data_IF_198947463615
#
_entry.id   IF_198947463615
#
_cell.length_a   1.000
_cell.length_b   1.000
_cell.length_c   1.000
_cell.angle_alpha   90.00
_cell.angle_beta   90.00
_cell.angle_gamma   90.00
#
_symmetry.space_group_name_H-M   'P 1'
#
loop_
_entity.id
_entity.type
_entity.pdbx_description
1 polymer ?
#
# COMPACT_ATOMS: atom_id res chain seq x y z
N UNK A 1 -37.95 -18.87 50.24
CA UNK A 1 -38.54 -19.68 49.32
C UNK A 1 -38.10 -18.70 47.80
N UNK A 2 -36.50 -18.89 47.48
CA UNK A 2 -36.30 -17.62 46.14
C UNK A 2 -36.62 -18.69 45.14
N UNK A 3 -37.63 -18.08 43.90
CA UNK A 3 -38.15 -18.81 42.69
C UNK A 3 -37.24 -19.10 42.08
N UNK A 4 -37.47 -20.45 41.63
CA UNK A 4 -36.59 -21.29 40.93
C UNK A 4 -36.20 -20.48 39.16
N UNK A 5 -36.98 -19.63 38.58
CA UNK A 5 -36.91 -19.16 37.84
C UNK A 5 -35.77 -18.10 37.23
N UNK A 6 -35.98 -17.56 38.61
CA UNK A 6 -34.87 -16.25 38.58
C UNK A 6 -33.36 -16.61 38.10
N UNK A 7 -32.73 -17.89 38.74
CA UNK A 7 -31.69 -18.56 38.67
C UNK A 7 -31.45 -18.71 37.07
N UNK A 8 -32.68 -19.45 36.36
CA UNK A 8 -32.02 -19.59 34.58
C UNK A 8 -32.04 -18.77 34.04
N UNK A 9 -32.86 -17.36 34.47
CA UNK A 9 -32.58 -16.51 33.37
C UNK A 9 -31.01 -15.83 33.76
N UNK A 10 -30.66 -15.58 35.12
CA UNK A 10 -29.48 -15.32 35.19
C UNK A 10 -28.32 -16.08 34.55
N UNK A 11 -28.33 -16.93 34.79
CA UNK A 11 -27.37 -18.09 33.79
C UNK A 11 -27.77 -17.84 32.21
N UNK A 12 -28.62 -17.83 31.73
CA UNK A 12 -28.41 -17.63 30.33
C UNK A 12 -28.07 -16.22 29.78
N UNK A 13 -28.28 -15.18 30.44
CA UNK A 13 -28.14 -13.75 30.62
C UNK A 13 -26.42 -13.76 30.56
N UNK A 14 -25.70 -14.42 31.51
CA UNK A 14 -24.63 -14.68 31.62
C UNK A 14 -23.90 -15.51 30.75
N UNK A 15 -24.43 -16.79 30.08
CA UNK A 15 -23.75 -17.32 28.87
C UNK A 15 -24.27 -16.82 27.59
N UNK A 16 -24.69 -15.68 27.55
CA UNK A 16 -24.95 -15.51 26.09
C UNK A 16 -24.26 -13.82 25.99
N UNK A 17 -23.78 -13.39 27.10
CA UNK A 17 -22.32 -12.36 26.86
C UNK A 17 -21.33 -12.70 26.89
N UNK A 18 -20.42 -14.57 27.01
CA UNK A 18 -19.48 -15.15 27.06
C UNK A 18 -19.29 -15.41 25.42
N UNK A 19 -20.27 -15.87 24.55
CA UNK A 19 -20.12 -15.57 22.99
C UNK A 19 -20.49 -14.22 21.89
N UNK A 20 -19.98 -13.49 22.62
CA UNK A 20 -19.68 -12.67 21.36
C UNK A 20 -18.16 -13.03 20.50
N UNK A 21 -18.78 -14.14 19.37
CA UNK A 21 -18.12 -14.20 18.42
C UNK A 21 -17.77 -13.12 17.33
N UNK A 22 -16.67 -12.61 17.91
CA UNK A 22 -15.81 -11.29 17.40
C UNK A 22 -15.29 -11.96 15.85
N UNK A 23 -17.10 -12.19 14.99
CA UNK A 23 -16.49 -12.31 13.30
C UNK A 23 -16.06 -10.92 13.25
N UNK A 24 -14.93 -11.04 13.58
CA UNK A 24 -13.83 -9.23 12.85
C UNK A 24 -14.04 -9.54 11.23
N UNK A 25 -14.70 -9.33 10.35
CA UNK A 25 -14.77 -9.41 8.85
C UNK A 25 -13.48 -8.62 8.42
N UNK A 26 -13.33 -7.69 9.00
CA UNK A 26 -12.91 -6.16 8.37
C UNK A 26 -11.63 -6.00 8.76
N UNK A 27 -10.95 -6.58 9.24
CA UNK A 27 -9.28 -6.03 9.69
C UNK A 27 -8.48 -6.21 8.66
N UNK A 28 -8.34 -4.74 7.48
CA UNK A 28 -7.38 -4.70 6.86
C UNK A 28 -5.66 -4.97 7.64
N UNK A 29 -5.89 -4.92 8.95
CA UNK A 29 -4.47 -4.86 9.09
C UNK A 29 -4.79 -6.26 10.92
N UNK A 30 -3.55 -7.01 10.90
CA UNK A 30 -3.79 -7.19 12.27
C UNK A 30 -2.74 -7.19 12.91
N UNK A 31 -2.57 -7.44 14.41
CA UNK A 31 -2.05 -7.29 15.49
C UNK A 31 -2.05 -8.38 15.87
N UNK A 32 -1.30 -9.56 16.19
CA UNK A 32 -1.01 -10.59 17.83
C UNK A 32 0.22 -10.43 17.89
N UNK A 33 0.75 -11.63 19.12
CA UNK A 33 1.55 -11.94 19.39
C UNK A 33 2.06 -13.73 19.92
N UNK A 34 2.92 -14.19 19.81
CA UNK A 34 3.06 -15.52 19.41
C UNK A 34 3.45 -15.58 21.42
N UNK A 35 3.05 -15.04 21.95
CA UNK A 35 3.05 -15.45 23.56
C UNK A 35 1.85 -15.81 23.93
N UNK A 36 0.82 -15.04 23.29
CA UNK A 36 -0.55 -15.79 24.30
C UNK A 36 -1.04 -17.62 23.52
N UNK A 37 0.09 -17.67 22.94
CA UNK A 37 -0.22 -19.23 22.65
C UNK A 37 -0.12 -20.41 23.47
N UNK A 38 -1.13 -21.42 23.61
CA UNK A 38 -0.69 -22.15 24.58
C UNK A 38 0.56 -23.01 23.95
N UNK A 39 1.74 -23.20 24.45
CA UNK A 39 3.13 -23.93 24.78
C UNK A 39 2.92 -25.46 24.09
N UNK A 40 2.16 -26.34 24.03
CA UNK A 40 2.02 -27.40 23.68
C UNK A 40 1.04 -27.61 22.15
N UNK A 41 0.60 -26.72 21.72
CA UNK A 41 -0.20 -26.70 20.40
C UNK A 41 0.79 -26.02 19.28
N UNK A 42 1.29 -26.96 18.67
CA UNK A 42 2.31 -26.84 17.29
C UNK A 42 1.12 -26.16 16.22
N UNK A 43 0.20 -25.44 16.90
CA UNK A 43 -0.86 -24.93 16.02
C UNK A 43 -0.17 -23.52 15.25
N UNK A 44 -0.81 -23.58 14.07
CA UNK A 44 -0.82 -22.60 12.98
C UNK A 44 -1.76 -21.61 12.56
N UNK A 45 -1.38 -20.21 13.46
CA UNK A 45 -2.58 -19.47 13.26
C UNK A 45 -3.11 -19.20 11.92
N UNK A 46 -4.38 -18.83 11.86
CA UNK A 46 -4.91 -18.33 10.68
C UNK A 46 -5.17 -16.91 10.81
N UNK A 47 -4.44 -15.59 9.65
CA UNK A 47 -4.99 -14.56 9.68
C UNK A 47 -5.77 -14.10 8.13
N UNK A 48 -6.57 -13.75 8.41
CA UNK A 48 -7.82 -13.40 7.04
C UNK A 48 -7.88 -11.96 6.95
N UNK A 49 -7.37 -10.95 5.73
CA UNK A 49 -7.01 -9.97 5.63
C UNK A 49 -7.77 -9.92 4.19
N UNK A 50 -9.15 -9.34 4.26
CA UNK A 50 -9.75 -8.69 3.16
C UNK A 50 -9.67 -7.70 2.69
N UNK A 51 -9.12 -6.97 2.36
CA UNK A 51 -8.47 -5.26 1.85
C UNK A 51 -7.61 -5.69 0.71
N UNK A 52 -7.73 -4.27 0.00
CA UNK A 52 -6.64 -4.11 -0.86
C UNK A 52 -5.36 -3.65 -0.66
N UNK A 53 -5.33 -2.98 0.92
CA UNK A 53 -4.19 -3.08 1.27
C UNK A 53 -4.06 -3.03 2.84
N UNK A 54 -3.67 -3.17 3.57
CA UNK A 54 -3.02 -2.88 5.17
C UNK A 54 -1.62 -3.49 6.06
N UNK A 55 -2.05 -3.85 7.22
CA UNK A 55 -0.65 -4.16 7.72
C UNK A 55 -0.93 -5.69 8.53
N UNK A 56 0.64 -6.20 8.72
CA UNK A 56 0.78 -7.24 9.94
C UNK A 56 2.08 -7.15 10.72
N UNK A 57 1.24 -7.04 12.20
CA UNK A 57 2.32 -6.94 13.37
C UNK A 57 1.98 -7.99 14.32
N UNK A 58 3.24 -9.04 13.93
CA UNK A 58 3.47 -9.82 15.14
C UNK A 58 4.21 -10.08 15.90
N UNK A 59 4.13 -9.75 17.11
CA UNK A 59 5.34 -9.21 18.27
C UNK A 59 5.46 -10.91 18.88
N UNK A 60 7.22 -10.84 19.17
CA UNK A 60 6.87 -11.80 19.81
C UNK A 60 7.21 -13.40 19.09
N UNK A 61 7.33 -13.42 17.66
CA UNK A 61 7.00 -14.47 16.45
C UNK A 61 6.94 -15.71 17.40
N UNK A 62 6.09 -16.91 17.41
CA UNK A 62 6.40 -18.40 17.59
C UNK A 62 5.59 -19.19 16.93
N UNK A 63 5.96 -20.29 16.72
CA UNK A 63 5.29 -21.08 15.64
C UNK A 63 5.09 -20.27 14.17
N UNK A 64 4.24 -20.41 12.88
CA UNK A 64 3.80 -19.91 12.48
C UNK A 64 2.56 -19.51 12.17
N UNK A 65 2.37 -18.12 10.84
CA UNK A 65 0.86 -18.13 10.81
C UNK A 65 0.88 -18.34 9.01
N UNK A 66 -0.49 -18.41 8.47
CA UNK A 66 -0.79 -18.63 7.59
C UNK A 66 -1.67 -17.56 7.06
N UNK A 67 -1.53 -16.36 6.05
CA UNK A 67 -2.37 -15.35 6.07
C UNK A 67 -2.64 -15.20 4.93
N UNK A 68 -3.87 -14.93 4.72
CA UNK A 68 -5.21 -15.35 3.39
C UNK A 68 -5.62 -13.77 3.09
N UNK A 69 -4.93 -13.58 1.85
CA UNK A 69 -4.88 -12.47 1.53
C UNK A 69 -6.09 -12.32 0.22
N UNK A 70 -7.36 -11.59 0.70
CA UNK A 70 -8.04 -11.36 -0.34
C UNK A 70 -8.85 -9.99 -1.03
N UNK A 71 -9.22 -9.61 -2.08
CA UNK A 71 -9.74 -7.93 -2.22
C UNK A 71 -11.06 -8.23 -1.19
N UNK A 72 -11.67 -7.01 -1.18
CA UNK A 72 -13.31 -6.88 -0.29
C UNK A 72 -14.09 -7.16 -0.87
N UNK A 73 -13.57 -6.93 -2.62
CA UNK A 73 -14.73 -6.90 -3.64
C UNK A 73 -14.45 -8.26 -4.15
N UNK A 74 -15.60 -8.98 -4.46
CA UNK A 74 -15.18 -10.52 -5.21
C UNK A 74 -15.31 -10.10 -7.12
N UNK A 75 -13.83 -10.37 -7.45
CA UNK A 75 -13.45 -10.53 -8.88
C UNK A 75 -14.79 -11.02 -9.60
N UNK A 76 -15.33 -10.26 -10.62
CA UNK A 76 -15.95 -9.71 -11.57
C UNK A 76 -16.30 -11.25 -12.81
N UNK A 77 -15.35 -11.61 -12.74
CA UNK A 77 -15.18 -12.75 -13.09
C UNK A 77 -14.25 -13.62 -11.92
N UNK A 78 -15.26 -15.03 -11.43
CA UNK A 78 -14.64 -15.75 -10.63
C UNK A 78 -13.43 -16.34 -10.39
N UNK A 79 -12.30 -16.29 -10.94
CA UNK A 79 -10.99 -15.96 -10.82
C UNK A 79 -10.61 -14.66 -10.54
N UNK A 80 -8.96 -14.35 -10.07
CA UNK A 80 -8.03 -14.55 -9.70
C UNK A 80 -7.22 -14.39 -10.88
N UNK A 81 -7.27 -14.23 -12.10
CA UNK A 81 -5.98 -14.55 -13.01
C UNK A 81 -5.13 -13.13 -13.18
N UNK A 82 -4.05 -13.43 -12.39
CA UNK A 82 -3.39 -11.41 -11.96
C UNK A 82 -3.98 -10.78 -10.70
N UNK A 83 -4.41 -11.39 -9.98
CA UNK A 83 -4.22 -10.58 -8.71
C UNK A 83 -2.79 -10.76 -8.14
N UNK A 84 -1.93 -10.02 -7.13
CA UNK A 84 -0.76 -10.16 -6.63
C UNK A 84 -1.23 -9.34 -5.84
N UNK A 85 -0.09 -10.00 -4.81
CA UNK A 85 0.07 -9.35 -3.74
C UNK A 85 1.80 -8.75 -3.37
N UNK A 86 2.04 -7.81 -3.51
CA UNK A 86 2.98 -7.05 -2.99
C UNK A 86 3.51 -6.63 -1.36
N UNK A 87 4.30 -7.24 -0.64
CA UNK A 87 4.71 -7.10 0.56
C UNK A 87 5.70 -6.01 0.81
N UNK A 88 5.78 -4.90 1.90
CA UNK A 88 6.80 -4.43 2.27
C UNK A 88 6.83 -4.51 3.49
N UNK A 89 8.29 -4.94 3.98
CA UNK A 89 8.91 -5.21 5.62
C UNK A 89 9.14 -3.97 5.92
N UNK A 90 9.15 -3.33 7.27
CA UNK A 90 9.69 -2.20 7.58
C UNK A 90 11.16 -2.62 7.85
N UNK A 91 12.08 -1.51 8.10
CA UNK A 91 13.23 -1.85 7.84
C UNK A 91 13.92 -2.48 9.75
N UNK A 92 12.70 -2.53 10.65
CA UNK A 92 13.32 -3.20 11.81
C UNK A 92 12.37 -4.25 11.79
N UNK A 93 11.58 -4.60 11.40
CA UNK A 93 11.37 -6.41 10.83
C UNK A 93 12.46 -7.39 10.95
N UNK A 94 11.81 -8.18 11.46
CA UNK A 94 12.91 -9.17 12.46
C UNK A 94 11.93 -10.45 13.01
N UNK A 95 12.23 -11.67 13.25
CA UNK A 95 11.99 -13.06 14.00
C UNK A 95 11.44 -13.48 12.91
N UNK A 96 11.14 -13.31 12.14
CA UNK A 96 10.76 -14.73 10.79
C UNK A 96 11.40 -14.55 9.78
N UNK A 97 10.81 -15.49 8.48
CA UNK A 97 10.81 -15.93 7.35
C UNK A 97 9.37 -15.86 6.55
N UNK A 98 9.35 -15.40 5.73
CA UNK A 98 8.14 -15.48 4.57
C UNK A 98 8.45 -16.63 3.48
N UNK A 99 7.28 -17.38 3.46
CA UNK A 99 6.96 -18.18 2.71
C UNK A 99 6.03 -18.64 2.06
N UNK A 100 5.28 -18.41 0.88
CA UNK A 100 4.97 -19.30 0.17
C UNK A 100 3.79 -20.99 -0.19
N UNK A 101 3.13 -20.87 1.05
CA UNK A 101 2.74 -22.13 0.82
C UNK A 101 1.72 -22.26 -0.13
N UNK A 102 1.74 -23.78 -0.76
CA UNK A 102 0.54 -24.56 -1.98
C UNK A 102 1.39 -26.24 -1.67
N UNK A 103 -0.48 -26.26 -1.47
CA UNK A 103 -0.17 -28.09 -1.33
C UNK A 103 0.72 -28.72 -0.59
N UNK A 104 1.30 -28.07 0.35
CA UNK A 104 1.80 -28.55 1.58
C UNK A 104 3.69 -28.10 1.21
N UNK A 105 3.39 -27.53 0.41
CA UNK A 105 5.03 -26.72 0.15
C UNK A 105 5.21 -25.21 0.12
N UNK A 106 6.85 -25.16 0.95
CA UNK A 106 6.75 -23.75 1.21
C UNK A 106 8.06 -23.27 0.55
N UNK A 107 7.93 -22.69 -0.56
CA UNK A 107 9.12 -21.74 -1.36
C UNK A 107 9.29 -20.36 -0.59
N UNK A 108 10.50 -20.09 0.27
CA UNK A 108 11.18 -18.83 0.43
C UNK A 108 11.02 -17.61 -0.39
N UNK A 109 9.89 -16.31 -0.06
CA UNK A 109 9.86 -15.84 -0.16
C UNK A 109 10.69 -14.12 -0.03
N UNK A 110 10.99 -13.83 1.61
CA UNK A 110 12.07 -13.41 2.10
C UNK A 110 12.34 -13.91 3.31
N UNK A 111 13.97 -14.23 3.40
CA UNK A 111 14.49 -14.46 4.53
C UNK A 111 14.29 -12.83 5.65
N UNK A 112 14.65 -13.13 7.32
CA UNK A 112 15.09 -12.20 8.14
C UNK A 112 16.05 -11.06 7.53
N UNK A 113 17.36 -11.40 6.96
CA UNK A 113 18.19 -10.30 6.35
C UNK A 113 17.49 -9.76 5.31
N UNK A 114 17.12 -10.42 4.11
CA UNK A 114 16.00 -9.49 3.04
C UNK A 114 15.06 -8.83 3.57
N UNK A 115 13.90 -9.46 4.23
CA UNK A 115 13.25 -7.95 5.50
C UNK A 115 13.76 -6.46 5.33
N UNK A 116 15.17 -7.09 6.76
CA UNK A 116 15.48 -5.68 6.49
C UNK A 116 16.29 -4.69 5.85
N UNK A 117 16.08 -5.25 4.26
CA UNK A 117 16.29 -4.45 3.32
C UNK A 117 15.16 -3.23 2.73
N UNK A 118 13.94 -3.78 3.71
CA UNK A 118 13.06 -3.00 3.33
C UNK A 118 12.29 -2.92 1.84
N UNK A 119 12.70 -3.80 0.54
CA UNK A 119 12.64 -4.08 -0.52
C UNK A 119 10.94 -4.48 -0.31
N UNK A 120 10.00 -4.38 -1.58
CA UNK A 120 9.19 -4.77 -2.18
C UNK A 120 9.13 -5.94 -2.56
N UNK A 121 8.26 -6.89 -2.59
CA UNK A 121 8.47 -8.41 -2.76
C UNK A 121 6.46 -8.58 -3.26
N UNK A 122 7.18 -9.12 -4.78
CA UNK A 122 5.22 -9.30 -5.20
C UNK A 122 5.45 -10.38 -5.73
N UNK A 123 4.31 -11.43 -5.46
CA UNK A 123 4.04 -12.69 -5.85
C UNK A 123 2.21 -12.85 -6.09
N UNK A 124 1.99 -13.91 -7.59
CA UNK A 124 0.77 -13.88 -7.81
C UNK A 124 -0.05 -14.72 -6.90
N UNK A 125 -1.27 -14.61 -6.08
CA UNK A 125 -1.97 -14.86 -5.25
C UNK A 125 -2.33 -16.05 -5.99
N UNK A 126 -2.42 -17.00 -7.24
CA UNK A 126 -2.42 -18.03 -7.68
C UNK A 126 -0.97 -18.72 -7.47
N UNK A 127 -0.32 -18.41 -6.68
CA UNK A 127 1.37 -19.33 -6.47
C UNK A 127 1.28 -19.56 -5.29
N UNK A 128 0.47 -19.48 -4.04
CA UNK A 128 0.03 -19.80 -2.84
C UNK A 128 -0.60 -18.76 -1.79
N UNK A 129 -0.54 -19.18 -0.57
CA UNK A 129 -0.86 -18.39 0.94
C UNK A 129 0.53 -17.83 1.40
N UNK A 130 0.32 -16.88 1.89
CA UNK A 130 1.70 -16.29 2.56
C UNK A 130 1.95 -17.43 3.82
N UNK A 131 3.08 -17.77 4.43
CA UNK A 131 3.32 -18.51 5.19
C UNK A 131 4.53 -17.67 5.99
N UNK A 132 4.10 -17.76 7.38
CA UNK A 132 5.58 -16.52 8.29
C UNK A 132 5.94 -17.79 9.40
N UNK A 133 6.83 -18.03 9.23
CA UNK A 133 7.68 -19.24 10.29
C UNK A 133 8.49 -18.27 11.42
N UNK A 134 7.91 -18.65 12.44
CA UNK A 134 9.16 -17.62 13.25
C UNK A 134 10.58 -18.06 13.27
N UNK A 135 11.60 -17.33 13.58
CA UNK A 135 12.98 -17.90 13.34
C UNK A 135 13.19 -18.23 15.25
N UNK A 136 13.70 -19.70 15.32
CA UNK A 136 14.35 -19.96 16.43
C UNK A 136 14.75 -19.03 17.14
N UNK A 137 14.44 -18.49 18.60
CA UNK A 137 15.03 -17.67 19.49
C UNK A 137 15.88 -18.35 20.70
N UNK A 138 16.67 -17.81 20.79
CA UNK A 138 18.05 -18.74 21.94
C UNK A 138 17.53 -16.99 23.00
N UNK A 139 17.68 -15.99 23.02
CA UNK A 139 17.32 -15.27 23.82
C UNK A 139 15.95 -14.35 24.30
N UNK A 140 15.77 -13.16 25.07
CA UNK A 140 14.67 -13.00 25.73
C UNK A 140 14.36 -11.67 24.94
N UNK A 141 14.82 -11.16 23.54
CA UNK A 141 14.80 -10.37 23.03
C UNK A 141 13.74 -10.12 22.30
N UNK A 142 13.10 -8.94 22.26
CA UNK A 142 11.94 -8.14 21.72
C UNK A 142 11.91 -8.31 20.14
N UNK A 143 11.46 -9.02 19.25
CA UNK A 143 11.07 -9.11 18.23
C UNK A 143 9.83 -9.11 17.43
N UNK A 144 10.02 -8.13 16.55
CA UNK A 144 8.32 -8.02 15.88
C UNK A 144 8.95 -8.37 14.30
N UNK A 145 8.31 -9.29 13.78
CA UNK A 145 7.79 -9.38 12.09
C UNK A 145 6.68 -8.15 11.90
N UNK A 146 7.02 -7.32 11.11
CA UNK A 146 6.28 -6.52 10.80
C UNK A 146 6.19 -5.79 9.15
N UNK A 147 5.22 -5.57 8.38
CA UNK A 147 4.88 -5.44 6.87
C UNK A 147 3.46 -5.07 6.62
N UNK A 148 3.56 -4.28 5.73
CA UNK A 148 2.46 -3.61 4.51
C UNK A 148 2.08 -4.53 3.70
N UNK A 149 1.41 -4.61 3.24
CA UNK A 149 0.69 -5.21 1.69
C UNK A 149 -0.12 -4.80 1.24
N UNK A 150 -0.02 -4.63 -0.40
CA UNK A 150 -0.81 -3.97 -1.06
C UNK A 150 -0.99 -5.33 -2.16
N UNK A 151 -2.92 -5.39 -2.85
CA UNK A 151 -3.40 -6.09 -3.52
C UNK A 151 -3.56 -5.36 -5.00
N UNK A 152 -2.68 -6.08 -6.27
CA UNK A 152 -2.51 -5.05 -7.32
C UNK A 152 -2.96 -6.49 -8.48
N UNK A 153 -3.70 -5.69 -9.29
CA UNK A 153 -4.32 -6.19 -10.39
C UNK A 153 -2.87 -6.14 -11.51
N UNK A 154 -2.28 -7.28 -12.37
CA UNK A 154 -1.53 -7.26 -13.26
C UNK A 154 -1.79 -6.64 -14.19
N UNK A 155 -2.89 -6.41 -14.48
CA UNK A 155 -3.36 -5.59 -15.72
C UNK A 155 -4.64 -5.21 -15.48
N UNK A 156 -4.32 -3.42 -15.63
CA UNK A 156 -5.05 -2.04 -14.85
C UNK A 156 -4.57 -1.08 -14.90
N UNK A 157 -5.70 -0.02 -15.01
CA UNK A 157 -4.98 1.45 -14.86
C UNK A 157 -4.30 1.61 -13.61
N UNK A 158 -2.86 1.71 -13.69
CA UNK A 158 -2.18 2.21 -12.55
C UNK A 158 -1.35 1.00 -12.15
N UNK A 159 -1.24 -0.22 -13.17
CA UNK A 159 -0.28 -1.68 -13.01
C UNK A 159 1.12 -1.03 -13.15
N UNK A 160 1.14 -0.16 -14.17
CA UNK A 160 2.66 0.50 -14.53
C UNK A 160 3.04 1.17 -13.36
N UNK A 161 2.43 1.91 -12.13
CA UNK A 161 2.79 2.33 -10.95
C UNK A 161 3.38 1.33 -10.11
N UNK A 162 3.47 0.31 -10.07
CA UNK A 162 4.66 -0.82 -9.69
C UNK A 162 5.20 -1.74 -10.55
N UNK A 163 6.77 -1.23 -10.37
CA UNK A 163 7.77 -1.25 -10.93
C UNK A 163 8.26 -3.07 -10.83
N UNK A 164 8.13 -3.15 -9.40
CA UNK A 164 8.10 -4.52 -9.10
C UNK A 164 7.23 -5.70 -10.01
N UNK A 165 6.35 -5.72 -10.70
CA UNK A 165 5.49 -6.31 -11.05
C UNK A 165 5.64 -6.05 -12.65
N UNK A 166 5.98 -5.31 -12.97
CA UNK A 166 6.53 -4.47 -14.26
C UNK A 166 7.90 -4.38 -14.91
N UNK A 167 9.19 -5.34 -14.44
CA UNK A 167 10.67 -5.26 -14.29
C UNK A 167 11.25 -4.59 -16.31
N UNK A 168 10.35 -5.22 -17.16
CA UNK A 168 10.50 -4.87 -18.23
C UNK A 168 9.96 -3.73 -18.80
N UNK A 169 8.42 -2.89 -18.70
CA UNK A 169 7.61 -2.72 -19.53
C UNK A 169 7.23 -0.83 -18.82
N UNK A 170 7.94 -0.26 -17.66
CA UNK A 170 7.44 1.12 -17.55
C UNK A 170 8.45 1.95 -18.68
N UNK A 171 7.44 2.09 -20.18
CA UNK A 171 7.74 2.93 -21.11
C UNK A 171 7.95 4.33 -20.09
N UNK A 172 8.69 5.64 -20.48
CA UNK A 172 8.53 6.96 -19.91
C UNK A 172 7.66 7.33 -21.06
N UNK A 173 6.97 6.89 -21.27
CA UNK A 173 5.79 7.53 -22.28
C UNK A 173 5.03 8.80 -21.85
N UNK A 174 4.90 9.80 -22.30
CA UNK A 174 4.19 10.98 -22.02
C UNK A 174 2.83 10.69 -21.78
N UNK A 175 2.26 10.98 -21.00
CA UNK A 175 0.89 10.77 -20.67
C UNK A 175 0.19 11.16 -21.63
N UNK A 176 -1.27 10.55 -22.87
CA UNK A 176 -1.94 11.28 -23.72
C UNK A 176 -2.63 12.53 -22.79
N UNK A 177 -3.96 13.54 -23.82
CA UNK A 177 -4.35 14.16 -23.30
C UNK A 177 -5.70 13.53 -22.28
N UNK A 178 -5.85 12.52 -22.66
CA UNK A 178 -7.14 11.66 -22.37
C UNK A 178 -6.70 12.01 -20.90
N UNK A 179 -5.58 10.84 -20.93
CA UNK A 179 -4.64 10.29 -19.08
C UNK A 179 -4.05 11.35 -18.28
N UNK A 180 -4.69 12.74 -18.93
CA UNK A 180 -3.95 13.95 -18.19
C UNK A 180 -4.92 14.42 -17.46
N UNK A 181 -6.15 14.31 -18.20
CA UNK A 181 -7.82 15.03 -17.94
C UNK A 181 -8.10 13.94 -16.58
N UNK A 182 -7.99 12.23 -17.08
CA UNK A 182 -8.35 11.41 -15.92
C UNK A 182 -7.74 11.31 -15.29
N UNK A 183 -6.55 11.09 -14.87
CA UNK A 183 -5.22 11.25 -13.73
C UNK A 183 -5.45 12.48 -12.71
N UNK A 184 -5.41 13.67 -13.26
CA UNK A 184 -6.40 14.68 -12.12
C UNK A 184 -7.00 15.01 -11.07
N UNK A 185 -8.27 13.18 -11.92
CA UNK A 185 -9.31 13.02 -11.11
C UNK A 185 -9.08 12.07 -10.04
N UNK A 186 -8.57 11.11 -10.27
CA UNK A 186 -8.23 9.51 -9.96
C UNK A 186 -7.31 9.64 -9.22
N UNK A 187 -6.37 10.50 -9.67
CA UNK A 187 -5.19 9.84 -8.72
C UNK A 187 -4.97 9.95 -7.06
N UNK A 188 -4.12 9.69 -6.89
CA UNK A 188 -4.40 9.86 -5.14
C UNK A 188 -3.84 11.00 -4.70
N UNK A 189 -2.97 11.77 -5.36
CA UNK A 189 -2.28 12.88 -5.18
C UNK A 189 -2.49 13.63 -6.26
N UNK A 190 -2.60 15.00 -6.60
CA UNK A 190 -2.50 15.82 -7.93
C UNK A 190 -2.25 17.23 -7.19
N UNK A 191 -1.50 17.86 -7.77
CA UNK A 191 -1.18 19.23 -7.32
C UNK A 191 0.42 19.85 -8.41
N UNK A 192 0.38 21.33 -8.69
CA UNK A 192 1.22 21.74 -9.71
C UNK A 192 2.00 22.26 -8.75
N UNK A 193 3.66 22.48 -9.14
CA UNK A 193 4.64 22.67 -8.69
C UNK A 193 6.22 22.72 -9.60
N UNK A 194 7.19 22.64 -8.70
CA UNK A 194 8.47 22.27 -9.84
C UNK A 194 9.62 21.79 -8.60
N UNK A 195 10.70 20.83 -9.47
CA UNK A 195 11.37 20.06 -9.26
C UNK A 195 12.63 20.66 -8.59
N UNK A 196 12.89 20.31 -7.62
CA UNK A 196 14.10 20.95 -6.82
C UNK A 196 15.10 20.41 -7.29
N UNK A 197 15.36 19.00 -7.01
CA UNK A 197 16.32 18.23 -7.33
C UNK A 197 16.12 16.79 -7.84
N UNK A 198 17.09 15.94 -7.85
CA UNK A 198 17.10 14.49 -8.16
C UNK A 198 17.71 13.84 -6.99
N UNK A 199 17.61 13.02 -6.18
CA UNK A 199 17.85 12.21 -4.86
C UNK A 199 18.92 11.35 -5.77
N UNK A 200 20.47 11.43 -4.85
CA UNK A 200 21.24 10.20 -5.76
C UNK A 200 20.09 9.10 -5.31
N UNK A 201 20.54 7.99 -6.65
CA UNK A 201 19.24 6.81 -6.45
C UNK A 201 20.11 5.73 -4.87
N UNK A 202 19.27 5.60 -4.46
CA UNK A 202 19.15 4.41 -3.20
C UNK A 202 18.74 3.01 -3.83
N UNK A 203 18.17 3.33 -4.73
CA UNK A 203 17.70 1.44 -4.56
C UNK A 203 17.67 1.35 -6.61
N UNK A 204 18.19 0.17 -6.77
CA UNK A 204 18.70 -0.03 -8.43
C UNK A 204 17.08 0.33 -8.94
N UNK A 205 15.91 0.43 -8.47
CA UNK A 205 14.20 0.39 -9.15
C UNK A 205 13.70 1.36 -9.96
N UNK A 206 14.41 2.35 -8.83
CA UNK A 206 13.75 4.07 -8.68
C UNK A 206 14.90 4.87 -8.23
N UNK A 207 14.28 6.44 -8.50
CA UNK A 207 14.88 7.66 -8.30
C UNK A 207 14.19 8.27 -7.32
N UNK A 208 14.46 9.38 -6.12
CA UNK A 208 13.38 9.42 -5.56
C UNK A 208 13.52 11.20 -6.13
N UNK A 209 12.76 12.07 -6.42
CA UNK A 209 13.15 13.18 -6.64
C UNK A 209 12.19 13.87 -5.86
N UNK A 210 12.87 15.27 -5.46
CA UNK A 210 12.28 16.43 -4.55
C UNK A 210 11.17 17.65 -5.08
N UNK A 211 10.11 17.83 -5.12
CA UNK A 211 9.48 18.32 -5.42
C UNK A 211 8.74 19.79 -4.25
N UNK A 212 8.52 20.56 -5.12
CA UNK A 212 7.57 21.63 -4.26
C UNK A 212 6.46 22.27 -4.96
N UNK A 213 5.23 21.62 -4.49
CA UNK A 213 4.35 21.90 -4.87
C UNK A 213 3.30 23.64 -4.76
N UNK A 214 3.69 24.67 -5.47
CA UNK A 214 2.66 26.08 -5.17
C UNK A 214 1.34 25.85 -4.82
N UNK A 215 0.71 24.82 -5.51
CA UNK A 215 -0.64 24.53 -4.85
C UNK A 215 -0.78 22.57 -5.10
N UNK A 216 -1.32 22.57 -3.51
CA UNK A 216 -1.87 20.93 -3.54
C UNK A 216 -3.34 20.91 -3.99
N UNK A 217 -3.87 20.11 -5.25
CA UNK A 217 -4.79 20.09 -5.56
C UNK A 217 -5.76 18.97 -4.61
N UNK A 218 -5.37 17.57 -4.47
CA UNK A 218 -5.90 16.77 -3.45
C UNK A 218 -4.17 16.16 -2.70
N UNK A 219 -4.59 15.07 -1.61
CA UNK A 219 -4.54 14.40 -1.24
C UNK A 219 -4.56 12.87 -0.82
N UNK A 220 -5.02 11.94 -0.60
CA UNK A 220 -5.47 10.99 0.04
C UNK A 220 -4.90 10.44 1.20
N UNK A 221 -3.53 10.73 1.31
CA UNK A 221 -2.52 11.20 2.41
C UNK A 221 -1.20 11.77 2.53
N UNK A 222 -0.57 12.14 3.69
CA UNK A 222 0.25 13.26 3.95
C UNK A 222 1.81 12.62 3.01
N UNK A 223 1.64 13.17 1.85
CA UNK A 223 3.08 12.29 1.22
C UNK A 223 3.42 13.81 0.89
N UNK A 224 2.52 15.02 0.86
CA UNK A 224 3.14 16.21 0.72
C UNK A 224 3.31 16.71 2.40
N UNK A 225 4.10 17.43 2.67
CA UNK A 225 3.72 18.48 4.01
C UNK A 225 4.00 19.71 3.73
N UNK A 226 2.85 20.74 4.32
CA UNK A 226 3.42 21.97 4.40
C UNK A 226 4.58 22.77 4.77
N UNK A 227 5.31 23.37 4.41
CA UNK A 227 6.69 23.91 4.53
C UNK A 227 6.33 25.14 5.56
N UNK A 228 6.46 24.91 6.94
CA UNK A 228 5.49 25.89 7.59
C UNK A 228 6.03 27.65 7.39
N UNK A 229 6.37 28.22 8.84
CA UNK A 229 6.41 29.69 8.90
C UNK A 229 7.80 30.56 8.20
N UNK A 230 8.24 29.74 6.95
CA UNK A 230 8.71 30.31 6.08
C UNK A 230 8.49 30.18 4.41
N UNK A 231 8.09 28.45 4.12
CA UNK A 231 7.53 28.33 3.18
C UNK A 231 6.34 28.20 2.35
N UNK A 232 6.19 28.85 0.93
CA UNK A 232 5.34 29.03 0.46
C UNK A 232 4.85 28.21 -0.75
N UNK A 233 4.84 27.04 -0.43
CA UNK A 233 3.82 25.99 -0.88
C UNK A 233 4.59 24.20 0.00
N UNK A 234 4.09 23.62 -0.88
CA UNK A 234 3.71 22.19 -0.07
C UNK A 234 5.61 21.73 -0.49
N UNK A 235 5.94 20.93 0.58
CA UNK A 235 7.35 20.23 0.30
C UNK A 235 7.39 18.64 0.16
N UNK A 236 7.78 17.49 -1.09
CA UNK A 236 7.76 16.12 -0.80
C UNK A 236 8.56 15.60 -1.63
N UNK A 237 8.69 13.87 -1.57
CA UNK A 237 9.85 13.47 -2.71
C UNK A 237 8.30 12.16 -3.64
N UNK A 238 9.10 12.59 -5.33
CA UNK A 238 7.95 11.33 -5.81
C UNK A 238 9.09 10.32 -5.86
N UNK A 239 8.51 9.16 -6.32
CA UNK A 239 9.34 7.49 -6.53
C UNK A 239 8.84 7.90 -8.31
N UNK A 240 10.03 7.72 -8.85
CA UNK A 240 9.92 7.48 -10.52
C UNK A 240 10.99 6.44 -11.00
N UNK A 241 10.23 5.80 -12.16
CA UNK A 241 11.18 4.43 -12.52
C UNK A 241 12.97 5.22 -13.19
N UNK A 242 13.90 4.31 -12.84
CA UNK A 242 15.01 4.77 -12.83
C UNK A 242 15.51 5.69 -14.36
N UNK A 243 14.42 4.89 -15.35
CA UNK A 243 14.72 5.11 -16.98
C UNK A 243 14.02 6.43 -16.90
N UNK A 244 12.61 6.88 -16.29
CA UNK A 244 12.46 8.04 -16.10
C UNK A 244 12.75 9.46 -15.66
N UNK A 245 13.76 10.06 -16.04
CA UNK A 245 14.56 10.63 -15.59
C UNK A 245 13.71 11.92 -15.48
N UNK A 246 13.08 12.53 -14.29
CA UNK A 246 12.87 14.12 -14.72
C UNK A 246 14.09 14.60 -14.21
N UNK A 247 14.12 16.15 -14.88
CA UNK A 247 15.12 16.98 -15.14
C UNK A 247 14.61 18.69 -14.27
N UNK A 248 15.06 18.97 -13.42
CA UNK A 248 14.94 20.23 -12.88
C UNK A 248 15.02 21.06 -14.03
N UNK A 249 14.37 21.85 -14.32
CA UNK A 249 14.00 23.19 -15.56
C UNK A 249 13.78 24.13 -14.33
N UNK A 250 14.27 25.62 -15.11
CA UNK A 250 14.52 26.83 -14.24
C UNK A 250 12.92 27.47 -14.37
N UNK A 251 12.04 28.17 -13.66
CA UNK A 251 10.82 28.30 -13.81
C UNK A 251 9.36 27.86 -14.52
N UNK A 252 9.76 26.31 -14.66
CA UNK A 252 8.76 25.65 -15.46
C UNK A 252 8.08 25.27 -14.43
N UNK A 253 7.01 25.09 -14.17
CA UNK A 253 5.82 24.35 -13.36
C UNK A 253 5.21 22.94 -14.35
N UNK A 254 5.17 22.00 -13.58
CA UNK A 254 4.38 21.03 -13.92
C UNK A 254 3.09 20.35 -12.91
N UNK A 255 2.00 19.69 -13.55
CA UNK A 255 1.20 18.97 -12.91
C UNK A 255 1.88 17.95 -12.39
N UNK A 256 2.01 17.39 -11.04
CA UNK A 256 2.22 16.22 -10.51
C UNK A 256 0.80 15.25 -10.45
N UNK A 257 0.62 14.03 -10.82
CA UNK A 257 -0.26 13.17 -10.02
C UNK A 257 0.26 11.91 -10.21
N UNK A 258 -0.33 10.79 -9.08
CA UNK A 258 0.19 9.82 -9.23
C UNK A 258 -0.48 8.72 -8.34
N UNK A 259 0.05 7.70 -7.55
CA UNK A 259 -0.82 7.10 -6.36
C UNK A 259 0.31 7.26 -5.54
N UNK A 260 -0.03 6.25 -4.01
CA UNK A 260 0.42 6.67 -3.06
C UNK A 260 0.20 4.85 -2.91
N UNK A 261 1.67 4.01 -2.58
CA UNK A 261 2.33 2.89 -2.37
C UNK A 261 2.94 2.92 -1.23
N UNK A 262 2.60 2.00 -0.25
CA UNK A 262 3.62 1.82 0.94
C UNK A 262 3.47 3.21 1.27
N UNK A 263 3.00 3.70 1.92
CA UNK A 263 3.22 5.65 2.10
C UNK A 263 3.97 6.17 1.22
N UNK A 264 4.98 5.87 0.31
CA UNK A 264 5.89 6.81 -0.71
C UNK A 264 4.52 7.24 -2.17
N UNK A 265 5.40 8.15 -1.92
CA UNK A 265 4.25 9.16 -3.57
C UNK A 265 5.20 8.34 -4.90
N UNK A 266 4.55 7.58 -5.73
CA UNK A 266 4.95 7.59 -6.98
C UNK A 266 4.46 8.00 -7.85
N UNK A 267 5.21 9.08 -8.63
CA UNK A 267 4.33 9.35 -9.84
C UNK A 267 4.01 8.99 -11.60
N UNK A 268 2.51 9.36 -11.51
CA UNK A 268 2.26 9.18 -13.02
C UNK A 268 2.55 9.85 -13.85
N UNK A 269 1.22 11.19 -14.15
CA UNK A 269 1.89 11.98 -15.21
C UNK A 269 2.06 13.03 -14.89
N UNK A 270 3.38 13.94 -15.42
CA UNK A 270 3.99 15.02 -15.10
C UNK A 270 4.09 15.88 -16.45
N UNK A 271 2.85 16.22 -16.94
CA UNK A 271 2.96 17.31 -18.60
C UNK A 271 3.26 18.83 -17.78
N UNK A 272 3.69 19.36 -18.48
CA UNK A 272 3.41 21.16 -18.18
C UNK A 272 2.73 21.66 -17.68
N UNK A 273 2.34 21.99 -16.27
CA UNK A 273 1.39 22.99 -16.04
C UNK A 273 0.30 23.94 -17.70
N UNK A 274 1.30 24.44 -18.03
CA UNK A 274 0.81 25.48 -19.33
C UNK A 274 -0.26 24.57 -20.92
N UNK A 275 0.42 23.03 -20.60
CA UNK A 275 -0.24 22.18 -22.04
C UNK A 275 -1.76 21.63 -20.90
N UNK A 276 -1.50 21.38 -19.31
CA UNK A 276 -2.72 21.23 -18.87
C UNK A 276 -3.80 22.29 -18.83
N UNK A 277 -3.61 23.38 -18.36
CA UNK A 277 -4.44 24.36 -18.31
C UNK A 277 -5.16 24.54 -19.54
N UNK A 278 -4.38 24.39 -20.69
CA UNK A 278 -5.06 24.60 -22.54
C UNK A 278 -6.03 23.41 -22.67
N UNK A 279 -5.68 22.34 -22.14
CA UNK A 279 -6.56 20.75 -22.26
C UNK A 279 -7.29 21.00 -21.23
N UNK A 280 -7.74 21.11 -20.47
CA UNK A 280 -8.60 21.55 -19.47
C UNK A 280 -9.83 22.53 -19.23
N UNK A 281 -9.78 23.69 -20.19
CA UNK A 281 -10.10 24.91 -20.58
C UNK A 281 -11.06 24.53 -21.81
N UNK A 282 -10.24 23.67 -22.45
CA UNK A 282 -10.81 22.96 -23.79
C UNK A 282 -12.11 22.06 -23.34
N UNK A 283 -11.83 20.96 -22.60
CA UNK A 283 -12.65 20.02 -21.83
C UNK A 283 -13.61 20.92 -21.11
N UNK A 284 -13.35 21.63 -19.94
CA UNK A 284 -14.46 22.51 -19.95
C UNK A 284 -15.61 23.40 -21.00
N UNK A 285 -15.17 23.68 -21.65
CA UNK A 285 -15.90 24.48 -22.88
C UNK A 285 -16.66 24.01 -23.59
N UNK A 286 -15.77 22.41 -23.57
CA UNK A 286 -16.81 21.49 -24.56
C UNK A 286 -17.72 20.43 -23.61
N UNK A 287 -17.94 20.54 -22.28
CA UNK A 287 -18.13 19.66 -21.38
C UNK A 287 -17.99 18.15 -21.34
N UNK A 288 -16.87 17.78 -21.52
CA UNK A 288 -15.94 16.73 -21.25
C UNK A 288 -15.17 16.72 -20.33
N UNK A 289 -14.96 17.78 -19.40
CA UNK A 289 -14.14 17.37 -18.38
C UNK A 289 -14.48 16.29 -17.15
N UNK A 290 -13.44 15.20 -16.95
CA UNK A 290 -13.87 14.24 -15.99
C UNK A 290 -14.58 14.28 -14.76
N UNK A 291 -14.29 15.96 -14.21
CA UNK A 291 -14.25 16.28 -12.92
C UNK A 291 -14.19 17.63 -12.76
N UNK A 292 -14.81 18.84 -12.04
CA UNK A 292 -14.58 19.88 -11.45
C UNK A 292 -13.75 20.21 -10.86
N UNK A 293 -12.71 21.18 -10.97
CA UNK A 293 -11.25 21.72 -10.20
C UNK A 293 -11.57 23.25 -10.07
N UNK A 294 -10.75 23.46 -9.21
CA UNK A 294 -11.04 24.54 -8.72
C UNK A 294 -9.60 25.72 -9.33
N UNK A 295 -9.52 25.64 -10.64
CA UNK A 295 -8.57 26.25 -11.43
C UNK A 295 -7.93 27.59 -10.37
N UNK A 296 -7.04 28.44 -10.68
CA UNK A 296 -6.57 29.58 -10.22
C UNK A 296 -6.92 29.89 -11.40
N UNK A 297 -7.74 31.42 -11.64
CA UNK A 297 -7.86 32.18 -12.58
C UNK A 297 -6.78 33.24 -12.68
N UNK A 298 -6.16 33.43 -13.63
CA UNK A 298 -5.13 34.35 -14.00
C UNK A 298 -5.65 35.55 -13.41
#
# INVERSE_FOLDING_TARGET
>A
MLWPGLAHWVAAVFLCRVASAQYTSDQCSWRGSGLTHESHSRDVEQVYLRCSQGSLEWLYPTGALIVNLRPNTEPTSGASPGLHACIKPQTDSRGSHLYLERAGQLRLLMSETEQARGRVQCFSLTEGALFIEAVGQQDISRRITVFQYELVASHGPGAHLYPHLNTGTASCTPCTDDQILMAVCTSDFAGRGSIRGVDTPSSPDHSSVAVTLSRLFHQKSGVFSWDGARGKGWSGHLNTPLRCRLQPREEEEFLFTGAVRFGEAWLGCSPRYRHFLKLYRTALETGSNPCHMDMDTD
#
